data_IF_975115105541
#
_entry.id   IF_975115105541
#
_cell.length_a   1.000
_cell.length_b   1.000
_cell.length_c   1.000
_cell.angle_alpha   90.00
_cell.angle_beta   90.00
_cell.angle_gamma   90.00
#
_symmetry.space_group_name_H-M   'P 1'
#
loop_
_entity.id
_entity.type
_entity.pdbx_description
1 polymer ?
#
# COMPACT_ATOMS: atom_id res chain seq x y z
N UNK A 1 6.79 0.93 15.52
CA UNK A 1 6.61 -0.55 15.48
C UNK A 1 7.06 -0.81 13.52
N UNK A 2 7.26 -1.71 12.87
CA UNK A 2 7.47 -1.90 11.87
C UNK A 2 6.38 -2.83 11.22
N UNK A 3 5.52 -1.99 10.00
CA UNK A 3 4.67 -2.44 9.80
C UNK A 3 4.58 -3.41 8.19
N UNK A 4 4.27 -4.58 7.56
CA UNK A 4 3.70 -5.56 6.34
C UNK A 4 3.81 -4.46 5.36
N UNK A 5 4.84 -4.47 4.09
CA UNK A 5 4.44 -3.41 3.19
C UNK A 5 4.00 -4.05 2.23
N UNK A 6 3.02 -3.16 1.42
CA UNK A 6 1.62 -3.34 0.17
C UNK A 6 2.25 -3.65 -0.86
N UNK A 7 1.74 -3.75 -1.89
CA UNK A 7 2.05 -3.84 -3.46
C UNK A 7 0.97 -3.53 -4.27
N UNK A 8 0.79 -3.59 -5.17
CA UNK A 8 -0.31 -3.01 -6.48
C UNK A 8 -0.53 -4.99 -6.07
N UNK A 9 -2.32 -4.88 -6.09
CA UNK A 9 -2.57 -6.70 -5.83
C UNK A 9 -2.83 -6.25 -4.24
N UNK A 10 -2.39 -6.01 -3.32
CA UNK A 10 -2.71 -6.20 -1.76
C UNK A 10 -4.61 -5.52 -1.72
N UNK A 11 -5.14 -6.03 -0.76
CA UNK A 11 -6.52 -6.16 -0.60
C UNK A 11 -6.59 -5.33 0.56
N UNK A 12 -7.88 -4.81 0.42
CA UNK A 12 -8.40 -3.65 1.19
C UNK A 12 -9.59 -4.68 2.30
N UNK A 13 -9.61 -4.01 3.56
CA UNK A 13 -11.08 -3.91 4.41
C UNK A 13 -12.01 -4.39 3.74
N UNK A 14 -12.79 -4.07 2.51
CA UNK A 14 -13.85 -4.40 1.80
C UNK A 14 -13.57 -5.02 0.69
N UNK A 15 -12.48 -5.54 0.84
CA UNK A 15 -12.36 -6.72 -0.49
C UNK A 15 -12.06 -6.05 -1.72
N UNK A 16 -11.91 -4.81 -1.44
CA UNK A 16 -10.95 -3.97 -3.30
C UNK A 16 -9.52 -4.27 -2.76
N UNK A 17 -8.91 -4.07 -4.25
CA UNK A 17 -7.37 -4.46 -4.48
C UNK A 17 -7.09 -2.92 -4.51
N UNK A 18 -6.35 -2.84 -4.49
CA UNK A 18 -5.10 -1.55 -5.07
C UNK A 18 -4.26 -1.92 -6.43
N UNK A 19 -4.84 -1.26 -7.31
CA UNK A 19 -4.48 -1.11 -9.04
C UNK A 19 -3.57 -0.42 -9.13
N UNK A 20 -2.65 0.27 -8.31
CA UNK A 20 -1.84 1.31 -8.72
C UNK A 20 -1.83 2.38 -9.41
N UNK A 21 -0.85 2.95 -9.77
CA UNK A 21 0.19 2.58 -10.53
C UNK A 21 1.47 1.94 -9.69
N UNK A 22 1.20 2.55 -8.47
CA UNK A 22 2.86 1.81 -7.63
C UNK A 22 4.05 2.52 -8.23
N UNK A 23 4.98 2.05 -7.78
CA UNK A 23 6.51 2.36 -8.16
C UNK A 23 6.95 1.10 -8.70
N UNK A 24 6.80 1.21 -10.43
CA UNK A 24 7.38 -0.12 -11.16
C UNK A 24 8.78 -0.32 -10.84
N UNK A 25 9.83 0.39 -10.78
CA UNK A 25 11.31 0.02 -10.64
C UNK A 25 11.71 -0.73 -8.95
N UNK A 26 10.92 -0.41 -8.17
CA UNK A 26 10.44 -1.19 -6.72
C UNK A 26 9.61 -2.19 -6.43
N UNK A 27 9.95 -3.73 -6.30
CA UNK A 27 9.10 -4.66 -6.65
C UNK A 27 9.00 -5.23 -5.67
N UNK A 28 8.13 -5.97 -5.13
CA UNK A 28 7.62 -6.52 -3.56
C UNK A 28 7.25 -7.98 -4.61
N UNK A 29 7.79 -9.14 -4.17
CA UNK A 29 6.80 -10.19 -4.60
C UNK A 29 6.51 -10.00 -6.15
N UNK A 30 6.99 -9.59 -6.95
CA UNK A 30 7.12 -9.16 -8.10
C UNK A 30 6.23 -8.06 -8.80
N UNK A 31 5.27 -7.56 -7.69
CA UNK A 31 4.86 -6.54 -8.06
C UNK A 31 4.96 -5.38 -7.44
N UNK A 32 4.81 -3.99 -8.14
CA UNK A 32 5.10 -2.87 -8.29
C UNK A 32 4.68 -2.88 -6.45
N UNK A 33 5.36 -1.74 -5.84
CA UNK A 33 5.42 -1.44 -4.27
C UNK A 33 4.03 -0.62 -4.67
N UNK A 34 3.62 -0.71 -3.48
CA UNK A 34 2.08 0.63 -3.01
C UNK A 34 2.84 1.90 -2.40
N UNK A 35 2.09 2.91 -2.73
CA UNK A 35 2.55 3.93 -2.29
C UNK A 35 1.09 4.95 -2.11
N UNK A 36 1.36 6.29 -1.16
CA UNK A 36 0.40 7.02 -1.62
C UNK A 36 -0.04 7.44 -2.58
N UNK A 37 -1.82 7.48 -2.36
CA UNK A 37 -1.90 8.04 -3.49
C UNK A 37 -3.01 7.19 -4.92
N UNK A 38 -2.11 5.84 -4.31
CA UNK A 38 -2.59 4.43 -5.14
C UNK A 38 -3.72 4.58 -5.59
N UNK A 39 -4.35 4.20 -6.40
CA UNK A 39 -5.97 3.44 -6.59
C UNK A 39 -6.32 2.39 -6.13
N UNK A 40 -7.00 2.44 -5.89
CA UNK A 40 -8.04 1.25 -5.43
C UNK A 40 -9.50 0.43 -6.42
N UNK A 41 -9.62 -0.40 -6.82
CA UNK A 41 -10.73 -0.49 -8.01
C UNK A 41 -11.58 -0.57 -7.85
N UNK A 42 -12.57 -0.07 -6.15
CA UNK A 42 -13.60 1.12 -6.06
C UNK A 42 -13.87 2.17 -6.37
N UNK A 43 -12.23 2.84 -7.19
CA UNK A 43 -12.33 4.10 -7.47
C UNK A 43 -11.80 5.09 -6.33
N UNK A 44 -11.68 4.56 -5.21
CA UNK A 44 -10.56 5.30 -4.04
C UNK A 44 -9.06 5.24 -4.37
N UNK A 45 -8.49 6.15 -3.35
CA UNK A 45 -7.25 6.10 -3.21
C UNK A 45 -6.53 6.02 -1.64
N UNK A 46 -5.54 5.26 -1.77
CA UNK A 46 -4.76 5.34 -0.34
C UNK A 46 -4.46 6.63 -0.20
N UNK A 47 -4.46 7.10 0.83
CA UNK A 47 -5.10 8.64 1.70
C UNK A 47 -4.30 8.87 2.59
N UNK A 48 -4.10 7.72 3.38
CA UNK A 48 -3.43 7.74 4.84
C UNK A 48 -2.13 6.53 5.54
N UNK A 49 -1.32 7.06 5.29
CA UNK A 49 -0.15 6.32 6.02
C UNK A 49 -0.16 6.94 7.22
N UNK A 50 -0.64 5.67 7.82
CA UNK A 50 -0.07 5.33 9.51
C UNK A 50 0.63 5.35 10.36
N UNK A 51 1.81 5.88 10.74
CA UNK A 51 2.93 5.50 11.77
C UNK A 51 4.48 6.31 11.07
N UNK A 52 5.73 5.70 10.98
CA UNK A 52 7.07 6.64 10.47
C UNK A 52 6.58 6.40 9.18
N UNK A 53 6.89 7.58 8.76
CA UNK A 53 6.90 8.35 7.93
C UNK A 53 7.88 8.50 6.81
N UNK A 54 9.63 7.94 7.29
CA UNK A 54 10.36 8.30 6.69
C UNK A 54 11.06 7.15 5.12
N UNK A 55 10.88 5.96 5.45
CA UNK A 55 10.87 5.01 4.04
C UNK A 55 9.99 6.07 2.82
N UNK A 56 10.41 5.83 1.73
CA UNK A 56 10.08 6.22 0.65
C UNK A 56 10.97 5.56 -0.61
N UNK A 57 9.49 5.75 -1.34
CA UNK A 57 9.59 4.75 -3.23
C UNK A 57 9.48 5.76 -3.89
N UNK A 58 10.19 5.94 -4.70
CA UNK A 58 9.73 6.94 -6.26
C UNK A 58 9.53 8.87 -5.45
N UNK A 59 10.13 8.99 -4.27
CA UNK A 59 9.82 10.20 -3.27
C UNK A 59 8.30 10.20 -2.63
N UNK A 60 7.62 9.32 -2.91
CA UNK A 60 6.10 8.91 -1.96
C UNK A 60 6.15 8.09 -0.79
N UNK A 61 5.51 8.06 0.01
CA UNK A 61 5.12 7.10 1.54
C UNK A 61 5.21 5.87 0.74
N UNK A 62 5.34 5.32 1.21
CA UNK A 62 5.00 3.69 1.37
C UNK A 62 3.90 2.83 1.98
N UNK A 63 3.04 2.40 1.18
CA UNK A 63 1.61 2.18 1.90
C UNK A 63 2.17 0.67 2.09
N UNK A 64 1.41 0.66 3.83
CA UNK A 64 1.54 -0.80 4.56
C UNK A 64 0.08 -1.09 4.96
N UNK A 65 0.64 -2.42 5.95
CA UNK A 65 -0.94 -3.28 6.78
C UNK A 65 -1.45 -2.10 7.81
N UNK A 66 -2.76 -1.89 7.78
CA UNK A 66 -3.55 -0.90 8.02
C UNK A 66 -3.41 0.16 7.60
N UNK A 67 -3.06 0.85 7.01
CA UNK A 67 -3.28 2.48 5.87
C UNK A 67 -4.44 2.11 5.61
N UNK A 68 -4.82 3.71 4.97
CA UNK A 68 -6.60 3.80 4.73
C UNK A 68 -6.30 4.38 3.40
N UNK A 69 -7.63 3.94 2.53
CA UNK A 69 -8.18 4.61 1.57
C UNK A 69 -8.91 6.12 1.70
N UNK A 70 -9.37 6.85 1.12
CA UNK A 70 -10.29 8.09 1.23
C UNK A 70 -11.24 7.57 1.71
N UNK A 71 -11.47 6.47 1.89
CA UNK A 71 -13.33 6.31 2.50
C UNK A 71 -12.74 5.40 4.15
N UNK A 72 -11.56 5.41 4.19
CA UNK A 72 -11.30 4.26 5.83
C UNK A 72 -11.14 3.16 5.77
N UNK A 73 -11.14 2.78 4.82
CA UNK A 73 -10.88 1.16 4.78
C UNK A 73 -9.72 0.37 4.71
N UNK A 74 -9.33 -0.15 5.67
CA UNK A 74 -7.40 -0.60 5.97
C UNK A 74 -7.27 -1.52 4.69
N UNK A 75 -5.97 -1.31 4.36
CA UNK A 75 -4.74 -2.42 3.72
C UNK A 75 -5.18 -3.37 4.82
N UNK A 76 -5.32 -4.83 4.47
CA UNK A 76 -5.91 -6.15 5.31
C UNK A 76 -5.18 -7.06 4.82
N UNK A 77 -4.97 -7.40 3.42
CA UNK A 77 -4.59 -8.83 3.19
C UNK A 77 -3.22 -8.73 2.11
N UNK A 78 -2.70 -9.84 1.47
CA UNK A 78 -2.32 -9.61 0.52
C UNK A 78 -0.62 -8.61 0.55
N UNK A 79 -0.39 -9.00 1.37
CA UNK A 79 1.01 -7.68 1.91
C UNK A 79 1.80 -8.72 1.72
N UNK A 80 3.65 -8.24 1.73
CA UNK A 80 4.32 -8.81 1.72
C UNK A 80 4.54 -9.81 3.04
N UNK A 81 5.33 -10.96 3.16
CA UNK A 81 5.37 -11.91 4.15
C UNK A 81 6.71 -11.49 5.13
N UNK A 82 8.09 -10.87 3.68
CA UNK A 82 9.01 -10.94 4.81
C UNK A 82 9.68 -9.60 5.01
N UNK A 83 8.96 -8.59 4.60
CA UNK A 83 9.40 -7.29 4.46
C UNK A 83 8.27 -6.00 5.39
N UNK A 84 9.27 -5.48 5.99
CA UNK A 84 8.23 -4.45 7.16
C UNK A 84 9.20 -3.62 7.23
N UNK A 85 8.73 -2.31 7.25
CA UNK A 85 9.08 -0.54 7.76
C UNK A 85 8.02 -0.30 8.41
#
# INVERSE_FOLDING_TARGET
MAKKVAFVGSKMSNGATIIGPGIPTVRVNGHPISVLGDKVSDGHTITQIIGNQTVRAGGKLIARFGDKDSKGHTIATNVSPNISI
#
